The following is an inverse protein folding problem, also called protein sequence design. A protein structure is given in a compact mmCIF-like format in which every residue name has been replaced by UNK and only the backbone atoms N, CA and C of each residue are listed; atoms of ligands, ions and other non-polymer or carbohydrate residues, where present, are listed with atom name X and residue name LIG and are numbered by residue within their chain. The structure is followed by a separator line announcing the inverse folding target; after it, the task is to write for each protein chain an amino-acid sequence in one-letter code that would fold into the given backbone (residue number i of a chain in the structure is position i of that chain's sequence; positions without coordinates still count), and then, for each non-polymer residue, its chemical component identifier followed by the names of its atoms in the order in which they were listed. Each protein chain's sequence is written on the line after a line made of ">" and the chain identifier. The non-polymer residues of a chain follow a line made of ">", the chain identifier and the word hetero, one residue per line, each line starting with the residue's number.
data_IF_222894142394
#
_entry.id   IF_222894142394
#
_cell.length_a   1.000
_cell.length_b   1.000
_cell.length_c   1.000
_cell.angle_alpha   90.00
_cell.angle_beta   90.00
_cell.angle_gamma   90.00
#
_symmetry.space_group_name_H-M   'P 1'
#
loop_
_entity.id
_entity.type
_entity.pdbx_description
1 polymer ?
#
# COMPACT_ATOMS: atom_id res chain seq x y z
N UNK A 1 37.84 -41.91 -23.41
CA UNK A 1 37.28 -41.77 -22.38
C UNK A 1 36.94 -40.00 -22.35
N UNK A 2 37.54 -39.27 -22.51
CA UNK A 2 37.60 -37.81 -22.08
C UNK A 2 36.38 -37.23 -22.98
N UNK A 3 35.52 -37.69 -24.22
CA UNK A 3 34.28 -36.82 -24.30
C UNK A 3 33.46 -37.07 -23.49
N UNK A 4 33.16 -38.05 -23.09
CA UNK A 4 31.75 -38.11 -22.19
C UNK A 4 31.79 -37.26 -20.74
N UNK A 5 33.55 -37.00 -19.75
CA UNK A 5 33.06 -36.03 -19.04
C UNK A 5 33.66 -34.69 -19.30
N UNK A 6 33.89 -34.03 -20.63
CA UNK A 6 33.48 -32.56 -21.02
C UNK A 6 31.68 -32.44 -21.03
N UNK A 7 30.66 -33.51 -21.82
CA UNK A 7 29.61 -33.27 -21.59
C UNK A 7 29.22 -33.26 -21.04
N UNK A 8 29.33 -34.20 -19.65
CA UNK A 8 28.75 -34.00 -18.49
C UNK A 8 29.01 -32.30 -17.44
N UNK A 9 30.64 -32.15 -17.82
CA UNK A 9 30.89 -30.98 -17.19
C UNK A 9 30.10 -30.10 -17.46
N UNK A 10 29.68 -29.71 -18.77
CA UNK A 10 29.42 -28.78 -19.40
C UNK A 10 27.56 -28.65 -19.10
N UNK A 11 26.96 -29.72 -19.14
CA UNK A 11 26.04 -29.92 -18.40
C UNK A 11 25.71 -29.43 -17.13
N UNK A 12 26.46 -29.66 -16.47
CA UNK A 12 26.57 -29.65 -14.47
C UNK A 12 27.12 -28.02 -15.10
N UNK A 13 27.63 -27.39 -15.56
CA UNK A 13 28.28 -26.39 -15.12
C UNK A 13 26.97 -24.85 -15.75
N UNK A 14 26.64 -25.55 -17.12
CA UNK A 14 24.86 -24.77 -17.70
C UNK A 14 23.75 -25.13 -16.40
N UNK A 15 23.60 -25.67 -16.36
CA UNK A 15 22.32 -26.18 -15.10
C UNK A 15 22.90 -25.55 -13.68
N UNK A 16 23.95 -25.46 -13.40
CA UNK A 16 24.46 -24.18 -12.27
C UNK A 16 24.35 -22.97 -12.56
N UNK A 17 24.61 -22.27 -14.12
CA UNK A 17 24.52 -21.08 -14.50
C UNK A 17 22.98 -20.74 -14.36
N UNK A 18 22.62 -21.30 -15.13
CA UNK A 18 20.80 -21.19 -15.11
C UNK A 18 20.30 -21.47 -13.63
N UNK A 19 20.45 -22.46 -13.06
CA UNK A 19 19.92 -22.15 -11.90
C UNK A 19 20.20 -21.03 -10.93
N UNK A 20 21.35 -20.45 -10.36
CA UNK A 20 21.79 -19.00 -9.80
C UNK A 20 20.65 -17.88 -11.02
N UNK A 21 20.58 -17.74 -12.23
CA UNK A 21 20.33 -16.84 -12.87
C UNK A 21 18.67 -16.75 -12.31
N UNK A 22 18.02 -17.66 -12.37
CA UNK A 22 16.94 -18.06 -11.75
C UNK A 22 16.49 -17.64 -10.33
N UNK A 23 17.59 -18.53 -10.05
CA UNK A 23 17.46 -17.95 -7.95
C UNK A 23 17.43 -15.91 -7.86
N UNK A 24 18.27 -15.74 -8.90
CA UNK A 24 18.68 -14.13 -8.40
C UNK A 24 17.60 -13.70 -8.89
N UNK A 25 16.80 -13.86 -10.24
CA UNK A 25 15.55 -13.46 -10.65
C UNK A 25 14.16 -13.43 -9.25
N UNK A 26 14.22 -14.66 -8.76
CA UNK A 26 13.28 -14.75 -7.75
C UNK A 26 13.50 -13.80 -6.50
N UNK A 27 14.80 -13.45 -6.24
CA UNK A 27 14.95 -13.54 -4.88
C UNK A 27 14.72 -11.41 -5.36
N UNK A 28 15.18 -11.12 -6.62
CA UNK A 28 14.79 -9.86 -6.84
C UNK A 28 13.17 -9.74 -7.14
N UNK A 29 12.58 -9.95 -7.64
CA UNK A 29 11.04 -10.25 -7.54
C UNK A 29 10.32 -10.02 -6.11
N UNK A 30 10.73 -11.47 -5.25
CA UNK A 30 10.48 -11.19 -3.76
C UNK A 30 10.78 -9.99 -3.38
N UNK A 31 12.35 -9.55 -3.44
CA UNK A 31 12.68 -8.27 -2.70
C UNK A 31 11.80 -6.88 -3.05
N UNK A 32 11.68 -6.91 -4.40
CA UNK A 32 10.73 -5.82 -5.17
C UNK A 32 8.86 -5.84 -4.31
N UNK A 33 8.85 -6.92 -4.36
CA UNK A 33 7.07 -7.22 -3.98
C UNK A 33 7.38 -7.05 -2.28
N UNK A 34 8.31 -6.72 -1.26
CA UNK A 34 8.43 -6.39 0.03
C UNK A 34 8.94 -5.15 -0.02
N UNK A 35 9.18 -4.40 -0.83
CA UNK A 35 9.56 -3.12 -0.84
C UNK A 35 8.67 -2.39 -1.63
N UNK A 36 7.72 -2.59 -2.57
CA UNK A 36 6.15 -2.36 -2.43
C UNK A 36 5.40 -2.13 -1.37
N UNK A 37 5.14 -3.03 -1.18
CA UNK A 37 4.06 -3.50 0.63
C UNK A 37 4.77 -2.28 1.44
N UNK A 38 5.96 -1.90 1.85
CA UNK A 38 5.96 -1.14 2.78
C UNK A 38 6.61 0.08 2.48
N UNK A 39 6.32 0.52 1.39
CA UNK A 39 6.36 1.84 0.87
C UNK A 39 4.66 2.34 1.15
N UNK A 40 3.66 1.06 0.52
CA UNK A 40 2.45 2.01 1.02
C UNK A 40 1.88 1.71 2.59
N UNK A 41 2.76 0.68 3.85
CA UNK A 41 2.64 1.25 4.55
C UNK A 41 2.77 2.25 5.60
N UNK A 42 4.05 2.93 4.43
CA UNK A 42 4.77 4.09 5.52
C UNK A 42 3.49 5.36 4.82
N UNK A 43 3.35 5.46 3.71
CA UNK A 43 2.16 6.48 3.09
C UNK A 43 0.89 6.67 4.47
N UNK A 44 0.50 5.37 4.24
CA UNK A 44 -0.72 5.39 5.17
C UNK A 44 -0.63 5.68 6.65
N UNK A 45 0.29 5.32 7.03
CA UNK A 45 0.92 5.28 8.63
C UNK A 45 1.38 7.07 8.59
N UNK A 46 1.54 7.72 7.72
CA UNK A 46 1.88 9.26 8.06
C UNK A 46 0.90 9.78 7.56
N UNK A 47 -0.52 9.07 6.75
CA UNK A 47 -1.81 9.76 6.79
C UNK A 47 -2.59 10.01 8.48
N UNK A 48 -2.22 8.45 9.00
CA UNK A 48 -2.88 8.13 10.50
C UNK A 48 -2.07 9.38 11.27
N UNK A 49 -1.07 8.90 11.34
CA UNK A 49 -0.36 10.16 12.45
C UNK A 49 -0.15 11.57 12.01
N UNK A 50 -1.03 11.93 11.24
CA UNK A 50 -1.45 13.14 11.03
C UNK A 50 -2.67 13.15 11.37
N UNK A 51 -3.58 12.42 11.95
CA UNK A 51 -4.82 12.22 12.72
C UNK A 51 -5.71 12.99 10.91
N UNK A 52 -5.67 12.91 9.73
CA UNK A 52 -6.49 13.49 8.99
C UNK A 52 -6.26 15.00 8.44
N UNK A 53 -5.23 15.53 9.74
CA UNK A 53 -5.56 17.18 9.69
C UNK A 53 -5.16 17.45 8.29
N UNK A 54 -4.86 16.43 7.53
CA UNK A 54 -4.33 17.11 6.09
C UNK A 54 -5.57 17.90 5.39
N UNK A 55 -6.69 18.08 6.01
CA UNK A 55 -7.97 18.52 5.11
C UNK A 55 -8.02 19.84 5.91
N UNK A 56 -7.04 20.98 6.66
CA UNK A 56 -6.64 22.06 7.06
C UNK A 56 -4.86 22.40 6.42
N UNK A 57 -4.71 21.24 6.55
CA UNK A 57 -2.94 22.02 5.92
C UNK A 57 -2.96 22.75 4.53
N UNK A 58 -2.72 23.93 5.22
CA UNK A 58 -2.28 24.83 4.40
C UNK A 58 -0.24 24.28 3.01
N UNK A 59 -0.84 23.45 2.57
CA UNK A 59 0.12 22.70 1.52
C UNK A 59 1.42 23.60 1.07
N UNK A 60 1.20 25.03 1.53
CA UNK A 60 2.43 26.28 1.06
C UNK A 60 3.25 25.97 2.65
N UNK A 61 2.66 25.26 3.77
CA UNK A 61 3.31 25.47 4.65
C UNK A 61 3.87 23.69 5.26
N UNK A 62 5.07 23.36 4.56
CA UNK A 62 4.96 21.95 4.77
C UNK A 62 5.41 21.88 6.40
N UNK A 63 4.79 20.55 7.55
CA UNK A 63 5.08 20.19 8.23
C UNK A 63 6.70 20.13 8.78
N UNK A 64 7.03 20.50 10.14
CA UNK A 64 8.52 20.65 10.00
C UNK A 64 9.02 18.75 10.43
N UNK A 65 8.55 18.03 9.99
CA UNK A 65 8.47 16.33 10.09
C UNK A 65 9.13 15.56 8.80
N UNK A 66 8.58 15.85 7.86
CA UNK A 66 7.96 15.44 6.79
C UNK A 66 9.12 15.28 5.67
N UNK A 67 10.10 14.37 5.64
CA UNK A 67 10.99 14.32 4.45
C UNK A 67 10.01 14.50 2.85
N UNK A 68 11.09 16.01 1.80
CA UNK A 68 10.22 16.45 1.18
C UNK A 68 10.32 15.52 0.04
N UNK A 69 10.94 14.12 -0.39
CA UNK A 69 10.57 13.30 -1.24
C UNK A 69 9.15 12.44 -1.16
N UNK A 70 8.65 12.73 0.55
CA UNK A 70 7.28 12.04 0.99
C UNK A 70 5.90 12.55 0.12
N UNK A 71 6.05 14.18 0.54
CA UNK A 71 5.42 14.86 0.52
C UNK A 71 4.63 14.80 -1.33
N UNK A 72 5.38 14.81 -1.95
CA UNK A 72 4.63 14.65 -3.61
C UNK A 72 3.76 13.17 -4.08
N UNK A 73 4.50 12.06 -2.77
CA UNK A 73 3.86 11.39 -2.74
C UNK A 73 2.30 11.23 -2.32
N UNK A 74 2.28 11.89 -1.33
CA UNK A 74 1.44 12.02 -0.30
C UNK A 74 0.24 13.11 -1.12
N UNK A 75 0.76 14.19 -1.74
CA UNK A 75 0.04 14.70 -2.64
C UNK A 75 -0.64 13.94 -4.45
N UNK A 76 -0.19 13.02 -4.67
CA UNK A 76 -0.71 12.06 -5.45
C UNK A 76 -1.24 10.95 -5.24
N UNK A 77 -1.29 10.47 -3.62
CA UNK A 77 -2.31 9.57 -3.05
C UNK A 77 -3.29 10.02 -3.28
N UNK A 78 -4.42 8.71 -3.83
CA UNK A 78 -5.73 9.11 -3.41
C UNK A 78 -6.40 8.08 -2.62
N UNK A 79 -6.80 8.66 -1.54
CA UNK A 79 -7.63 8.18 -0.31
C UNK A 79 -8.54 9.14 0.25
N UNK A 80 -9.66 8.38 1.17
CA UNK A 80 -10.54 8.83 1.69
C UNK A 80 -10.51 8.47 2.96
N UNK A 81 -11.27 8.88 3.87
CA UNK A 81 -11.14 8.87 5.81
C UNK A 81 -12.66 8.82 5.87
N UNK A 82 -13.21 7.92 6.80
CA UNK A 82 -14.37 7.81 7.49
C UNK A 82 -14.25 8.02 8.91
N UNK A 83 -15.46 8.85 9.09
CA UNK A 83 -15.32 8.93 11.01
C UNK A 83 -16.79 7.91 11.01
N UNK A 84 -16.26 6.85 12.30
CA UNK A 84 -17.45 6.10 12.74
C UNK A 84 -17.40 6.64 14.35
N UNK A 85 -18.12 6.11 15.23
CA UNK A 85 -18.90 6.16 16.59
C UNK A 85 -18.21 4.75 16.98
N UNK A 86 -17.92 5.03 18.63
CA UNK A 86 -17.93 3.23 18.89
C UNK A 86 -18.99 1.77 18.71
N UNK A 87 -20.02 2.74 18.29
CA UNK A 87 -21.00 1.36 18.13
C UNK A 87 -20.75 1.10 16.13
N UNK A 88 -20.34 1.92 15.61
CA UNK A 88 -20.02 1.50 14.36
C UNK A 88 -20.53 2.32 13.43
N UNK A 89 -21.64 3.05 13.87
CA UNK A 89 -22.18 3.79 13.14
C UNK A 89 -21.44 5.09 12.58
N UNK A 90 -21.39 5.30 10.89
CA UNK A 90 -21.06 6.68 10.11
C UNK A 90 -20.99 7.74 10.80
N UNK A 91 -20.29 8.64 11.01
CA UNK A 91 -20.59 10.32 11.43
C UNK A 91 -20.30 11.00 10.30
N UNK A 92 -18.90 10.99 9.69
CA UNK A 92 -18.60 11.30 8.51
C UNK A 92 -17.63 10.85 7.54
N UNK A 93 -17.69 11.27 6.23
CA UNK A 93 -17.31 10.31 5.12
C UNK A 93 -16.37 12.23 4.29
N UNK A 94 -15.09 11.88 4.03
CA UNK A 94 -14.50 12.64 3.40
C UNK A 94 -13.74 12.32 2.61
N UNK A 95 -14.33 12.51 0.99
CA UNK A 95 -13.68 11.76 -0.52
C UNK A 95 -13.31 12.60 -1.25
N UNK A 96 -12.94 13.99 -0.53
CA UNK A 96 -12.24 14.94 -1.42
C UNK A 96 -11.26 15.02 -2.15
N UNK A 97 -10.06 13.77 -1.77
CA UNK A 97 -8.78 13.43 -1.89
C UNK A 97 -9.55 12.43 -3.39
N UNK A 98 -10.42 12.05 -3.62
CA UNK A 98 -10.65 10.75 -4.19
C UNK A 98 -11.79 11.50 -5.05
N UNK A 99 -11.99 11.38 -6.54
CA UNK A 99 -13.35 11.37 -7.17
C UNK A 99 -13.71 10.09 -7.85
N UNK A 100 -13.14 8.94 -7.34
CA UNK A 100 -13.56 7.80 -8.03
C UNK A 100 -14.55 6.77 -7.24
N UNK A 101 -14.54 7.23 -5.87
CA UNK A 101 -15.31 6.33 -5.17
C UNK A 101 -16.99 7.52 -4.51
N UNK A 102 -18.08 7.39 -4.25
CA UNK A 102 -18.71 7.85 -3.82
C UNK A 102 -19.30 7.84 -2.55
N UNK A 103 -19.87 8.35 -1.77
CA UNK A 103 -19.83 8.57 -0.48
C UNK A 103 -20.40 7.17 0.33
N UNK A 104 -21.71 6.67 -0.65
CA UNK A 104 -22.58 5.31 -0.26
C UNK A 104 -21.33 4.24 -0.30
N UNK A 105 -20.83 3.95 -1.14
CA UNK A 105 -19.74 2.91 -1.44
C UNK A 105 -18.57 2.85 -0.14
N UNK A 106 -18.17 4.36 -0.29
CA UNK A 106 -17.26 4.74 1.49
C UNK A 106 -17.19 3.91 1.96
N UNK A 107 -19.37 4.60 2.99
CA UNK A 107 -19.43 4.07 3.89
C UNK A 107 -19.57 2.73 3.91
N UNK A 108 -19.98 1.45 2.78
CA UNK A 108 -19.86 0.07 2.44
C UNK A 108 -18.73 -0.29 2.79
N UNK A 109 -17.54 0.07 2.55
CA UNK A 109 -16.18 -0.20 3.06
C UNK A 109 -16.23 -0.25 4.24
N UNK A 110 -16.46 1.33 5.09
CA UNK A 110 -16.24 1.33 6.31
C UNK A 110 -17.17 0.66 7.14
N UNK A 111 -18.21 -0.34 7.16
CA UNK A 111 -18.94 -0.82 7.83
C UNK A 111 -17.86 -2.14 7.44
N UNK A 112 -17.67 -2.73 6.27
CA UNK A 112 -17.13 -3.88 5.96
C UNK A 112 -15.86 -4.37 6.89
N UNK A 113 -15.15 -3.33 7.24
CA UNK A 113 -13.90 -2.91 7.78
C UNK A 113 -14.10 -2.91 9.60
N UNK A 114 -15.47 -2.47 9.40
CA UNK A 114 -15.72 -2.85 11.30
C UNK A 114 -16.23 -3.89 11.60
N UNK A 115 -16.66 -4.62 10.59
CA UNK A 115 -16.99 -5.93 10.93
C UNK A 115 -15.50 -7.31 10.98
N UNK A 116 -14.87 -6.57 9.79
CA UNK A 116 -13.67 -7.38 9.92
C UNK A 116 -12.84 -7.26 11.21
N UNK A 117 -13.29 -6.37 12.33
CA UNK A 117 -12.73 -6.46 13.67
C UNK A 117 -10.90 -5.67 13.07
N UNK A 118 -10.13 -5.88 11.90
CA UNK A 118 -8.96 -5.47 11.75
C UNK A 118 -8.87 -3.84 11.76
N UNK A 119 -7.28 -3.52 11.98
CA UNK A 119 -6.39 -2.71 12.60
C UNK A 119 -6.16 -1.99 11.40
N UNK A 120 -5.59 -2.80 10.44
CA UNK A 120 -4.99 -2.75 8.96
C UNK A 120 -5.06 -3.61 7.92
N UNK A 121 -5.28 -3.24 6.74
CA UNK A 121 -5.52 -4.70 5.50
C UNK A 121 -5.82 -4.30 4.47
N UNK A 122 -6.73 -4.66 3.05
CA UNK A 122 -7.14 -4.49 2.23
C UNK A 122 -8.96 -4.80 2.25
N UNK A 123 -9.51 -3.75 1.68
CA UNK A 123 -10.59 -3.96 0.76
C UNK A 123 -10.60 -3.85 -0.40
N UNK A 124 -11.18 -4.69 -1.58
CA UNK A 124 -11.00 -4.47 -2.95
C UNK A 124 -9.50 -3.95 -3.34
N UNK A 125 -9.70 -2.78 -3.94
CA UNK A 125 -8.31 -1.98 -4.42
C UNK A 125 -7.72 -1.31 -3.36
N UNK A 126 -8.38 -0.54 -2.22
CA UNK A 126 -8.32 -0.12 -0.92
C UNK A 126 -6.99 -0.96 0.12
N UNK A 127 -6.14 -0.33 0.12
CA UNK A 127 -5.26 -0.37 1.54
C UNK A 127 -6.14 0.56 2.66
N UNK A 128 -6.24 -0.50 3.53
CA UNK A 128 -6.85 0.48 4.99
C UNK A 128 -5.92 0.38 6.27
N UNK A 129 -5.99 1.32 7.07
CA UNK A 129 -5.53 1.27 8.17
C UNK A 129 -6.88 2.21 8.83
N UNK A 130 -6.89 2.04 10.38
CA UNK A 130 -7.96 2.40 11.74
C UNK A 130 -6.82 2.84 12.81
N UNK A 131 -7.53 3.88 13.18
CA UNK A 131 -7.03 4.50 14.42
C UNK A 131 -8.25 5.41 14.97
N UNK A 132 -7.88 4.75 16.49
CA UNK A 132 -8.84 5.26 17.50
C UNK A 132 -8.97 6.76 18.09
N UNK A 133 -9.58 7.81 17.83
CA UNK A 133 -9.26 8.81 18.58
C UNK A 133 -10.16 9.71 19.37
N UNK A 134 -10.17 9.14 20.73
CA UNK A 134 -10.89 9.17 21.97
C UNK A 134 -12.10 8.14 21.92
N UNK A 135 -13.74 8.77 21.94
CA UNK A 135 -14.97 7.60 21.48
C UNK A 135 -14.87 7.11 19.88
N UNK A 136 -14.04 8.17 19.23
CA UNK A 136 -14.13 8.02 17.63
C UNK A 136 -13.22 7.15 17.07
N UNK A 137 -13.76 6.65 15.72
CA UNK A 137 -12.84 5.66 15.19
C UNK A 137 -12.54 6.26 13.62
N UNK A 138 -11.12 6.25 13.66
CA UNK A 138 -10.98 6.85 11.98
C UNK A 138 -10.50 5.60 10.96
N UNK A 139 -11.24 5.82 9.96
CA UNK A 139 -10.61 4.47 8.84
C UNK A 139 -10.23 5.39 7.82
N UNK A 140 -8.77 5.11 7.87
CA UNK A 140 -8.49 5.70 6.31
C UNK A 140 -8.09 4.45 5.12
N UNK A 141 -8.61 4.90 4.08
CA UNK A 141 -8.63 3.89 2.88
C UNK A 141 -7.63 4.91 1.82
N UNK A 142 -6.56 4.35 0.92
CA UNK A 142 -5.75 4.39 0.19
C UNK A 142 -5.95 3.60 -1.14
N UNK A 143 -5.88 4.49 -2.11
CA UNK A 143 -6.22 3.55 -3.45
C UNK A 143 -4.84 3.04 -3.70
N UNK A 144 -4.52 1.61 -4.47
CA UNK A 144 -3.31 1.24 -4.18
C UNK A 144 -3.03 0.66 -5.75
N UNK A 145 -4.34 1.12 -6.85
CA UNK A 145 -4.60 -0.08 -8.46
C UNK A 145 -3.67 0.82 -8.98
N UNK A 146 -2.89 2.12 -8.79
CA UNK A 146 -1.53 2.80 -10.03
C UNK A 146 -0.54 2.06 -9.35
N UNK A 147 -0.23 1.62 -8.08
CA UNK A 147 0.67 0.92 -7.64
C UNK A 147 1.16 -0.57 -8.54
N UNK A 148 -0.16 -1.23 -8.35
CA UNK A 148 -0.25 -2.59 -8.57
C UNK A 148 -0.55 -2.56 -10.27
N UNK A 149 -0.95 -1.65 -10.79
CA UNK A 149 -1.01 -1.45 -12.45
C UNK A 149 0.42 -1.74 -13.10
N UNK A 150 1.09 -0.40 -12.39
CA UNK A 150 2.30 -0.38 -12.51
C UNK A 150 3.41 -1.86 -12.71
N UNK A 151 3.11 -2.86 -12.00
CA UNK A 151 3.97 -3.36 -11.41
C UNK A 151 3.64 -4.84 -12.66
N UNK A 152 2.23 -4.89 -13.40
CA UNK A 152 1.73 -5.76 -14.35
C UNK A 152 2.92 -5.10 -15.02
N UNK A 153 2.89 -4.03 -15.50
CA UNK A 153 3.28 -3.36 -16.98
C UNK A 153 4.90 -3.97 -17.12
N UNK A 154 5.66 -3.97 -15.94
CA UNK A 154 7.27 -4.55 -16.27
C UNK A 154 7.24 -6.10 -16.42
N UNK A 155 6.76 -6.92 -16.62
CA UNK A 155 6.14 -7.90 -15.99
C UNK A 155 6.19 -8.75 -18.13
#
# INVERSE_FOLDING_TARGET
>A
MTKLLKRRFIIFTMMAVTGLLVFIVLAMDGLNWVMLERQSDSVLEMIVRSDGAFHKMDFDRPPPFVPPLNMDRMRSSRFFIVKSDADGNIIDVNTDQISSIDNETAKAYAVAVWESGKKSGHVDRYKFAVKQIGPDRLTFFMDISEQRANFYMVI
#
